data_IF_289787031638
#
_entry.id   IF_289787031638
#
_cell.length_a   1.000
_cell.length_b   1.000
_cell.length_c   1.000
_cell.angle_alpha   90.00
_cell.angle_beta   90.00
_cell.angle_gamma   90.00
#
_symmetry.space_group_name_H-M   'P 1'
#
loop_
_entity.id
_entity.type
_entity.pdbx_description
1 polymer ?
#
# COMPACT_ATOMS: atom_id res chain seq x y z
N UNK A 1 -60.75 8.86 -7.09
CA UNK A 1 -59.54 9.30 -8.25
C UNK A 1 -59.06 8.52 -8.80
N UNK A 2 -58.47 8.18 -9.92
CA UNK A 2 -57.89 7.45 -11.03
C UNK A 2 -56.84 7.64 -11.26
N UNK A 3 -55.16 6.90 -10.97
CA UNK A 3 -54.35 7.63 -11.84
C UNK A 3 -54.30 7.02 -13.08
N UNK A 4 -53.96 7.75 -14.07
CA UNK A 4 -53.44 7.52 -15.39
C UNK A 4 -52.08 6.96 -15.13
N UNK A 5 -51.19 5.94 -15.45
CA UNK A 5 -49.98 5.70 -15.93
C UNK A 5 -49.82 5.65 -17.12
N UNK A 6 -48.60 6.38 -17.64
CA UNK A 6 -48.27 7.07 -18.77
C UNK A 6 -46.75 5.46 -18.84
N UNK A 7 -46.81 5.10 -20.27
CA UNK A 7 -45.78 4.82 -20.50
C UNK A 7 -44.78 5.45 -21.21
N UNK A 8 -43.52 4.92 -20.02
CA UNK A 8 -42.22 6.26 -21.18
C UNK A 8 -41.57 5.01 -21.62
N UNK A 9 -41.86 5.28 -23.25
CA UNK A 9 -41.10 4.47 -24.14
C UNK A 9 -39.86 5.04 -24.11
N UNK A 10 -38.58 4.13 -23.49
CA UNK A 10 -36.82 4.84 -23.76
C UNK A 10 -36.59 4.12 -24.73
N UNK A 11 -36.51 4.70 -25.94
CA UNK A 11 -35.75 4.19 -27.02
C UNK A 11 -33.94 4.26 -26.60
N UNK A 12 -33.22 3.49 -26.26
CA UNK A 12 -31.96 3.57 -26.14
C UNK A 12 -31.68 3.51 -27.40
N UNK A 13 -30.92 3.97 -28.30
CA UNK A 13 -30.56 3.12 -29.43
C UNK A 13 -29.20 3.02 -29.09
N UNK A 14 -28.47 2.42 -28.89
CA UNK A 14 -26.76 1.80 -28.94
C UNK A 14 -26.07 2.22 -30.25
N UNK A 15 -25.35 2.80 -30.40
CA UNK A 15 -24.18 3.44 -31.66
C UNK A 15 -23.36 1.85 -31.55
N UNK A 16 -23.51 0.81 -32.95
CA UNK A 16 -22.71 -0.07 -33.16
C UNK A 16 -21.09 0.87 -33.23
N UNK A 17 -20.69 1.19 -32.50
CA UNK A 17 -19.17 1.30 -32.40
C UNK A 17 -18.19 0.01 -32.78
N UNK A 18 -18.35 -0.19 -34.36
CA UNK A 18 -17.08 -0.85 -34.58
C UNK A 18 -15.66 -0.39 -34.45
N UNK A 19 -14.99 -0.49 -33.12
CA UNK A 19 -13.28 -0.10 -32.63
C UNK A 19 -12.53 -1.40 -33.10
N UNK A 20 -12.41 -1.34 -33.98
CA UNK A 20 -11.25 -2.02 -34.70
C UNK A 20 -9.61 -2.06 -34.20
N UNK A 21 -9.46 -3.29 -33.44
CA UNK A 21 -8.21 -3.33 -32.49
C UNK A 21 -7.50 -3.54 -32.90
N UNK A 22 -6.05 -2.71 -32.45
CA UNK A 22 -5.10 -2.60 -33.24
C UNK A 22 -3.78 -4.31 -32.76
N UNK A 23 -3.78 -5.23 -33.39
CA UNK A 23 -2.83 -6.02 -32.94
C UNK A 23 -1.29 -5.56 -32.43
N UNK A 24 -1.76 -5.65 -31.05
CA UNK A 24 -0.36 -5.74 -30.27
C UNK A 24 0.28 -7.04 -30.35
N UNK A 25 1.25 -7.19 -30.97
CA UNK A 25 2.55 -7.99 -30.61
C UNK A 25 2.43 -8.78 -29.50
N UNK A 26 2.89 -10.10 -30.21
CA UNK A 26 3.63 -11.33 -29.62
C UNK A 26 4.86 -11.11 -28.56
N UNK A 27 4.68 -10.40 -27.76
CA UNK A 27 5.28 -10.24 -26.82
C UNK A 27 6.31 -11.93 -26.21
N UNK A 28 7.04 -12.27 -26.62
CA UNK A 28 7.54 -13.45 -26.06
C UNK A 28 7.88 -14.20 -24.95
N UNK A 29 6.32 -14.95 -24.51
CA UNK A 29 6.31 -15.38 -23.00
C UNK A 29 7.74 -16.33 -23.00
N UNK A 30 8.97 -15.66 -22.50
CA UNK A 30 9.80 -16.58 -22.06
C UNK A 30 9.03 -16.96 -20.86
N UNK A 31 9.66 -19.05 -20.55
CA UNK A 31 9.07 -19.29 -19.48
C UNK A 31 9.86 -19.01 -18.42
N UNK A 32 8.85 -18.51 -17.75
CA UNK A 32 9.03 -18.28 -15.85
C UNK A 32 9.79 -19.84 -15.06
N UNK A 33 11.11 -19.20 -15.06
CA UNK A 33 11.48 -20.65 -14.77
C UNK A 33 11.29 -20.32 -13.30
N UNK A 34 10.29 -21.16 -12.72
CA UNK A 34 9.80 -21.51 -10.89
C UNK A 34 11.72 -21.80 -10.53
N UNK A 35 12.08 -20.67 -9.92
CA UNK A 35 12.99 -21.09 -9.09
C UNK A 35 12.46 -21.81 -7.76
N UNK A 36 12.65 -23.34 -7.83
CA UNK A 36 12.28 -23.91 -6.85
C UNK A 36 12.90 -23.71 -5.89
N UNK A 37 12.90 -22.42 -4.98
CA UNK A 37 13.41 -22.56 -3.83
C UNK A 37 13.26 -22.85 -2.70
N UNK A 38 14.16 -24.32 -2.65
CA UNK A 38 13.64 -24.79 -1.21
C UNK A 38 12.84 -24.29 0.09
N UNK A 39 12.51 -25.26 0.51
CA UNK A 39 11.92 -24.74 2.25
C UNK A 39 13.30 -25.04 2.97
N UNK A 40 14.46 -24.07 2.56
CA UNK A 40 15.97 -23.82 3.58
C UNK A 40 15.39 -23.31 4.87
N UNK A 41 14.23 -23.70 5.90
CA UNK A 41 14.92 -23.57 6.79
C UNK A 41 15.49 -21.78 7.25
N UNK A 42 14.24 -21.10 7.24
CA UNK A 42 13.85 -19.83 8.01
C UNK A 42 14.45 -19.99 9.52
N UNK A 43 15.73 -20.16 9.86
CA UNK A 43 16.19 -20.17 11.23
C UNK A 43 15.31 -18.72 12.09
N UNK A 44 14.37 -18.37 12.72
CA UNK A 44 14.25 -17.53 13.52
C UNK A 44 15.63 -16.61 13.29
N UNK A 45 15.53 -15.28 12.50
CA UNK A 45 17.02 -14.47 13.01
C UNK A 45 16.37 -14.20 14.22
N UNK A 46 17.34 -14.32 14.79
CA UNK A 46 17.88 -13.30 16.15
C UNK A 46 17.62 -11.80 15.95
N UNK A 47 16.86 -11.55 16.31
CA UNK A 47 16.27 -10.32 16.63
C UNK A 47 17.27 -9.44 17.00
N UNK A 48 17.97 -9.06 15.79
CA UNK A 48 18.84 -7.99 16.11
C UNK A 48 18.17 -6.86 16.91
N UNK A 49 18.04 -6.59 18.28
CA UNK A 49 18.23 -5.61 19.11
C UNK A 49 19.00 -4.96 18.26
N UNK A 50 18.81 -4.12 17.82
CA UNK A 50 19.65 -2.80 17.29
C UNK A 50 19.38 -1.80 18.59
N UNK A 51 20.69 -2.15 19.46
CA UNK A 51 20.28 -1.13 20.47
C UNK A 51 20.90 0.26 20.24
N UNK A 52 19.63 0.91 19.83
CA UNK A 52 19.42 2.09 19.48
C UNK A 52 19.40 2.95 20.82
N UNK A 53 20.59 3.80 20.72
CA UNK A 53 21.17 4.74 22.05
C UNK A 53 19.86 5.66 22.15
N UNK A 54 19.75 5.44 23.23
CA UNK A 54 18.21 6.51 23.99
C UNK A 54 18.72 7.54 23.62
N UNK A 55 17.43 8.71 22.69
CA UNK A 55 18.14 9.76 22.42
C UNK A 55 17.44 11.12 23.80
N UNK A 56 17.47 10.31 24.89
CA UNK A 56 16.89 11.11 25.89
C UNK A 56 18.58 11.59 26.84
N UNK A 57 19.37 10.54 26.04
CA UNK A 57 20.62 10.41 26.99
C UNK A 57 21.26 12.14 26.68
N UNK A 58 20.56 13.33 26.80
CA UNK A 58 21.00 14.75 26.67
C UNK A 58 22.25 14.93 27.46
N UNK A 59 23.69 14.95 26.98
CA UNK A 59 24.54 15.06 27.13
C UNK A 59 24.67 16.58 28.33
N UNK A 60 24.64 16.11 29.65
CA UNK A 60 24.70 17.19 30.80
C UNK A 60 25.60 18.14 30.11
N UNK A 61 25.24 19.57 29.91
CA UNK A 61 26.41 20.79 29.40
C UNK A 61 27.11 20.61 30.77
N UNK A 62 28.30 19.81 31.20
CA UNK A 62 28.99 20.37 31.95
C UNK A 62 29.54 21.53 31.92
N UNK A 63 29.10 22.50 32.33
CA UNK A 63 29.35 23.88 32.60
C UNK A 63 30.77 24.28 33.57
N UNK A 64 31.48 25.48 32.94
CA UNK A 64 32.77 25.93 33.22
C UNK A 64 34.06 25.37 33.06
N UNK A 65 34.21 24.68 31.93
CA UNK A 65 35.97 24.80 31.78
C UNK A 65 35.75 26.09 31.73
N UNK A 66 36.41 27.06 32.66
CA UNK A 66 37.12 28.39 32.45
C UNK A 66 38.81 28.20 31.75
N UNK A 67 38.48 28.45 30.38
CA UNK A 67 39.25 28.05 29.50
C UNK A 67 40.40 29.74 29.66
N UNK A 68 41.70 29.51 30.38
CA UNK A 68 42.12 30.99 30.90
C UNK A 68 42.51 31.48 29.49
N UNK A 69 41.89 32.66 29.50
CA UNK A 69 42.84 33.82 28.69
C UNK A 69 44.04 33.16 28.01
N UNK A 70 43.86 33.21 27.16
CA UNK A 70 45.37 32.81 26.25
C UNK A 70 46.31 34.65 26.51
N UNK A 71 47.17 34.47 27.58
CA UNK A 71 47.81 35.51 28.02
C UNK A 71 48.42 36.16 26.69
N UNK A 72 48.26 37.72 26.20
CA UNK A 72 48.46 38.20 25.16
C UNK A 72 49.84 38.79 24.81
N UNK A 73 50.69 37.86 24.60
CA UNK A 73 51.99 37.93 24.29
C UNK A 73 52.37 37.04 23.26
N UNK A 74 50.88 37.30 22.00
CA UNK A 74 51.14 36.99 20.49
C UNK A 74 51.83 37.99 19.45
N UNK A 75 53.08 38.39 19.72
CA UNK A 75 53.43 39.32 18.73
C UNK A 75 53.34 38.45 17.36
N UNK A 76 52.73 39.36 16.20
CA UNK A 76 52.45 38.86 15.08
C UNK A 76 53.71 38.03 14.38
N UNK A 77 53.78 36.90 14.04
CA UNK A 77 54.64 36.34 13.55
C UNK A 77 53.83 36.69 11.96
N UNK A 78 55.15 37.18 11.42
CA UNK A 78 54.36 37.53 10.43
C UNK A 78 54.23 35.80 9.44
N UNK A 79 53.06 35.71 8.82
CA UNK A 79 53.19 34.46 8.62
C UNK A 79 54.06 34.26 7.39
N UNK A 80 54.85 33.09 7.02
CA UNK A 80 55.61 32.94 5.84
C UNK A 80 54.55 33.14 4.22
N UNK A 81 55.05 33.26 3.36
CA UNK A 81 53.75 32.75 2.01
C UNK A 81 53.98 31.77 2.08
N UNK A 82 54.43 31.00 2.38
CA UNK A 82 54.16 29.42 2.17
C UNK A 82 53.26 28.69 3.08
N UNK A 83 52.73 29.25 4.44
CA UNK A 83 51.53 29.02 5.08
C UNK A 83 50.57 29.82 5.22
N UNK A 84 50.45 31.01 4.23
CA UNK A 84 49.47 31.55 3.67
C UNK A 84 49.08 30.91 2.63
N UNK A 85 49.70 30.32 1.62
CA UNK A 85 49.47 29.29 0.65
C UNK A 85 48.88 27.89 1.11
N UNK A 86 49.63 27.38 1.99
CA UNK A 86 48.42 25.86 2.82
C UNK A 86 47.77 26.64 3.41
N UNK A 87 47.13 27.34 4.22
CA UNK A 87 46.13 27.85 4.76
C UNK A 87 44.71 28.30 3.28
N UNK A 88 45.60 28.63 2.15
CA UNK A 88 44.54 28.55 1.15
C UNK A 88 44.29 27.71 0.35
N UNK A 89 44.38 26.76 0.55
CA UNK A 89 44.53 25.23 0.11
C UNK A 89 43.83 24.56 0.64
N UNK A 90 44.05 24.74 2.30
CA UNK A 90 43.18 23.50 3.24
C UNK A 90 41.78 24.57 3.01
N UNK A 91 41.60 25.67 2.75
CA UNK A 91 40.33 25.79 3.10
C UNK A 91 39.53 26.17 2.05
N UNK A 92 40.16 25.84 0.41
CA UNK A 92 39.35 25.66 -0.42
C UNK A 92 39.09 23.74 -0.35
N UNK A 93 40.20 23.43 0.41
CA UNK A 93 39.52 21.67 0.28
C UNK A 93 38.48 21.41 1.08
N UNK A 94 38.54 22.54 2.52
CA UNK A 94 37.24 22.22 3.65
C UNK A 94 36.18 23.17 2.61
N UNK A 95 35.77 24.01 1.92
CA UNK A 95 34.62 24.51 1.26
C UNK A 95 34.41 23.14 0.99
N UNK A 96 34.89 22.61 -0.66
CA UNK A 96 34.54 21.13 -1.02
C UNK A 96 33.93 20.58 -0.62
N UNK A 97 34.43 19.93 0.65
CA UNK A 97 34.01 18.77 1.56
C UNK A 97 32.59 19.19 2.14
N UNK A 98 32.95 20.67 2.40
CA UNK A 98 31.49 21.49 3.03
C UNK A 98 30.19 20.95 2.04
N UNK A 99 30.49 21.46 0.73
CA UNK A 99 29.68 21.15 -0.26
C UNK A 99 29.21 19.97 -0.59
N UNK A 100 30.29 18.85 -0.62
CA UNK A 100 29.85 17.77 -1.16
C UNK A 100 29.14 16.99 0.25
N UNK A 101 29.47 17.15 1.48
CA UNK A 101 28.68 16.65 2.81
C UNK A 101 26.86 17.37 2.80
N UNK A 102 27.07 18.47 1.82
CA UNK A 102 25.60 19.26 1.88
C UNK A 102 24.90 18.70 0.56
N UNK A 103 25.75 18.10 -0.50
CA UNK A 103 25.09 17.58 -1.60
C UNK A 103 24.23 16.28 -0.95
N UNK A 104 24.98 15.50 -0.13
CA UNK A 104 24.92 14.14 0.21
C UNK A 104 23.89 13.69 1.29
N UNK A 105 23.91 14.89 2.23
CA UNK A 105 22.42 15.40 3.50
C UNK A 105 21.22 15.45 2.84
N UNK A 106 21.36 16.19 1.49
CA UNK A 106 20.11 16.33 1.12
C UNK A 106 19.38 15.55 -0.05
N UNK A 107 20.25 14.71 -0.74
CA UNK A 107 20.17 13.23 -1.11
C UNK A 107 19.60 12.38 -0.38
N UNK A 108 20.21 11.90 0.91
CA UNK A 108 19.85 11.05 2.02
C UNK A 108 18.35 11.89 2.40
N UNK A 109 18.61 13.24 2.60
CA UNK A 109 17.06 13.69 3.15
C UNK A 109 15.86 12.81 2.14
N UNK A 110 16.04 13.23 0.63
CA UNK A 110 15.03 13.18 -0.26
C UNK A 110 14.63 11.57 -0.32
N UNK A 111 15.74 10.78 0.44
CA UNK A 111 15.39 8.86 0.34
C UNK A 111 14.66 8.81 1.19
N UNK A 112 14.87 9.46 1.99
CA UNK A 112 14.26 9.53 3.88
C UNK A 112 12.79 9.57 3.61
N UNK A 113 12.57 10.89 2.81
CA UNK A 113 10.71 11.18 2.51
C UNK A 113 10.65 10.47 2.04
N UNK A 114 11.14 10.10 0.57
CA UNK A 114 10.31 8.53 -0.41
C UNK A 114 10.40 7.46 -0.06
N UNK A 115 11.31 6.52 1.39
CA UNK A 115 10.47 6.01 2.19
C UNK A 115 9.83 5.69 2.66
N UNK A 116 9.19 7.10 3.59
CA UNK A 116 8.50 7.53 4.52
C UNK A 116 7.14 7.35 3.65
N UNK A 117 7.30 8.29 2.17
CA UNK A 117 5.89 8.28 1.68
C UNK A 117 5.68 6.59 1.07
N UNK A 118 6.56 6.15 0.63
CA UNK A 118 6.20 4.71 0.51
C UNK A 118 5.68 3.46 1.13
N UNK A 119 5.89 4.03 2.97
CA UNK A 119 6.13 3.10 3.91
C UNK A 119 3.75 3.45 4.18
N UNK A 120 4.16 4.82 4.27
CA UNK A 120 2.50 4.95 4.30
C UNK A 120 1.60 4.38 3.19
N UNK A 121 2.06 4.23 1.88
CA UNK A 121 1.09 4.24 1.07
C UNK A 121 0.96 2.75 0.66
N UNK A 122 2.18 1.53 1.67
CA UNK A 122 1.94 0.33 1.73
C UNK A 122 0.80 0.00 3.26
N UNK A 123 0.51 1.28 3.83
CA UNK A 123 0.36 0.71 5.29
C UNK A 123 -1.74 1.39 4.89
N UNK A 124 -1.49 1.78 3.66
CA UNK A 124 -3.11 2.87 3.06
C UNK A 124 -3.30 1.52 1.93
N UNK A 125 -2.67 0.45 1.56
CA UNK A 125 -2.82 -0.55 0.31
C UNK A 125 -3.47 -1.74 1.29
N UNK A 126 -2.29 -2.44 2.31
CA UNK A 126 -2.84 -3.01 3.61
C UNK A 126 -4.13 -2.19 4.08
N UNK A 127 -4.57 -1.41 4.61
CA UNK A 127 -5.79 -1.23 4.97
C UNK A 127 -6.92 -1.45 4.00
N UNK A 128 -6.78 -0.88 2.59
CA UNK A 128 -8.11 -1.08 2.06
C UNK A 128 -8.22 -2.95 1.45
N UNK A 129 -6.94 -3.27 1.56
CA UNK A 129 -7.12 -4.87 1.42
C UNK A 129 -7.60 -5.96 2.25
N UNK A 130 -7.63 -5.24 3.36
CA UNK A 130 -8.24 -5.92 4.80
C UNK A 130 -10.01 -5.89 4.95
N UNK A 131 -10.25 -4.10 4.21
CA UNK A 131 -11.56 -3.78 3.95
C UNK A 131 -12.28 -4.54 2.93
N UNK A 132 -11.69 -4.90 1.71
CA UNK A 132 -11.79 -5.78 0.72
C UNK A 132 -12.34 -7.26 0.83
N UNK A 133 -11.38 -7.63 1.41
CA UNK A 133 -11.14 -9.38 2.64
C UNK A 133 -12.65 -9.33 3.31
N UNK A 134 -12.65 -8.36 3.62
CA UNK A 134 -13.98 -8.13 4.88
C UNK A 134 -15.19 -8.20 3.84
N UNK A 135 -15.49 -7.40 3.24
CA UNK A 135 -16.82 -7.36 2.29
C UNK A 135 -16.88 -8.30 1.76
N UNK A 136 -15.75 -8.66 0.96
CA UNK A 136 -15.78 -10.22 0.76
C UNK A 136 -16.59 -11.41 0.93
N UNK A 137 -15.77 -11.73 2.41
CA UNK A 137 -16.27 -12.85 3.46
C UNK A 137 -17.43 -12.39 3.84
N UNK A 138 -18.07 -11.49 3.99
CA UNK A 138 -19.61 -11.07 4.36
C UNK A 138 -20.26 -11.10 2.99
N UNK A 139 -19.89 -11.11 1.80
CA UNK A 139 -20.09 -11.13 0.30
C UNK A 139 -20.89 -12.87 0.25
N UNK A 140 -19.85 -13.67 0.40
CA UNK A 140 -19.61 -14.92 0.91
C UNK A 140 -20.74 -15.67 1.50
N UNK A 141 -20.72 -15.26 2.51
CA UNK A 141 -22.00 -15.57 3.53
C UNK A 141 -23.10 -15.56 3.14
N UNK A 142 -23.00 -14.38 2.70
CA UNK A 142 -24.52 -14.11 2.12
C UNK A 142 -25.18 -14.88 0.70
N UNK A 143 -24.12 -14.94 -0.19
CA UNK A 143 -24.38 -15.89 -1.02
C UNK A 143 -24.46 -17.22 -0.58
N UNK A 144 -23.82 -18.00 0.09
CA UNK A 144 -23.59 -19.30 0.75
C UNK A 144 -25.70 -19.47 1.10
N UNK A 145 -25.94 -18.10 2.11
CA UNK A 145 -27.92 -18.42 3.15
C UNK A 145 -28.10 -18.31 1.50
N UNK A 146 -28.39 -17.34 0.43
CA UNK A 146 -28.83 -17.65 -0.50
C UNK A 146 -29.05 -19.03 -1.17
N UNK A 147 -28.30 -19.32 -1.27
CA UNK A 147 -27.79 -21.02 -2.20
C UNK A 147 -28.90 -21.72 -1.16
N UNK A 148 -28.87 -21.81 -0.19
CA UNK A 148 -29.14 -22.66 0.92
C UNK A 148 -30.70 -22.30 0.88
N UNK A 149 -31.17 -20.88 0.92
CA UNK A 149 -32.68 -20.85 0.95
C UNK A 149 -33.11 -21.28 0.00
N UNK A 150 -32.30 -20.96 -1.61
CA UNK A 150 -33.18 -21.84 -2.68
C UNK A 150 -33.26 -23.06 -3.32
N UNK A 151 -32.29 -23.76 -2.42
CA UNK A 151 -32.18 -24.77 -2.48
C UNK A 151 -33.32 -25.83 -1.17
N UNK A 152 -33.97 -24.93 -0.87
CA UNK A 152 -34.79 -25.58 0.38
C UNK A 152 -36.32 -25.00 -0.26
N UNK A 153 -36.11 -23.87 -1.26
CA UNK A 153 -37.64 -23.74 -1.80
C UNK A 153 -37.59 -24.62 -3.25
N UNK A 154 -36.49 -25.12 -3.58
CA UNK A 154 -36.74 -25.83 -4.46
C UNK A 154 -37.33 -27.54 -4.27
N UNK A 155 -36.47 -27.93 -3.06
CA UNK A 155 -37.30 -29.18 -2.01
C UNK A 155 -38.75 -28.64 -1.66
N UNK A 156 -38.80 -27.97 -1.84
CA UNK A 156 -40.68 -27.82 -1.20
C UNK A 156 -41.53 -27.70 -2.31
N UNK A 157 -41.09 -27.23 -3.56
CA UNK A 157 -41.64 -26.95 -4.72
C UNK A 157 -41.91 -28.43 -5.25
N UNK A 158 -40.56 -29.55 -5.22
CA UNK A 158 -40.22 -30.67 -5.51
C UNK A 158 -41.85 -31.03 -5.03
N UNK A 159 -41.45 -31.20 -3.57
CA UNK A 159 -42.31 -32.09 -2.76
C UNK A 159 -43.87 -31.57 -3.24
N UNK A 160 -44.32 -30.91 -3.54
CA UNK A 160 -45.82 -30.04 -3.92
C UNK A 160 -45.95 -30.57 -5.20
N UNK A 161 -44.82 -30.52 -5.84
CA UNK A 161 -45.24 -31.12 -7.22
C UNK A 161 -45.80 -32.77 -7.21
N UNK A 162 -44.82 -33.36 -6.64
CA UNK A 162 -44.97 -34.57 -6.19
C UNK A 162 -46.36 -34.95 -5.34
N UNK A 163 -46.68 -34.21 -4.36
CA UNK A 163 -48.24 -34.17 -3.21
C UNK A 163 -49.02 -34.34 -4.58
N UNK A 164 -49.15 -33.20 -5.43
CA UNK A 164 -50.08 -32.95 -6.31
C UNK A 164 -50.30 -34.06 -7.71
N UNK A 165 -49.16 -34.42 -8.01
CA UNK A 165 -49.57 -35.73 -8.82
C UNK A 165 -49.91 -36.84 -8.36
N UNK A 166 -49.84 -37.14 -7.11
CA UNK A 166 -50.41 -38.27 -6.21
C UNK A 166 -51.96 -37.67 -6.07
N UNK A 167 -52.48 -37.23 -6.42
CA UNK A 167 -53.83 -36.51 -6.19
C UNK A 167 -54.66 -35.84 -5.04
N UNK A 168 -53.24 -35.24 -4.05
CA UNK A 168 -53.57 -34.10 -2.95
C UNK A 168 -54.19 -33.05 -3.74
N UNK A 169 -55.08 -32.43 -3.75
CA UNK A 169 -55.61 -31.58 -4.79
C UNK A 169 -55.24 -30.14 -3.51
N UNK A 170 -55.26 -30.30 -2.71
CA UNK A 170 -54.67 -29.09 -1.32
C UNK A 170 -53.97 -28.98 -1.73
N UNK A 171 -52.82 -29.76 -2.21
CA UNK A 171 -51.50 -29.25 -2.38
C UNK A 171 -51.08 -28.56 -3.62
N UNK A 172 -51.54 -29.33 -5.04
CA UNK A 172 -52.16 -29.05 -6.04
C UNK A 172 -52.50 -27.02 -5.92
N UNK A 173 -51.90 -26.40 -5.61
CA UNK A 173 -52.41 -25.08 -5.26
C UNK A 173 -51.21 -24.26 -6.53
N UNK A 174 -51.73 -23.98 -7.81
CA UNK A 174 -51.47 -22.71 -8.44
C UNK A 174 -51.21 -21.33 -8.06
N UNK A 175 -49.96 -21.24 -7.51
CA UNK A 175 -49.81 -20.01 -6.97
C UNK A 175 -50.31 -18.86 -7.60
N UNK A 176 -51.43 -18.83 -7.53
CA UNK A 176 -52.04 -17.12 -8.13
C UNK A 176 -50.78 -15.95 -7.78
N UNK A 177 -50.41 -15.39 -8.83
CA UNK A 177 -49.57 -14.58 -8.45
C UNK A 177 -49.65 -13.01 -8.01
N UNK A 178 -50.45 -13.29 -6.21
CA UNK A 178 -50.45 -12.20 -5.47
C UNK A 178 -49.62 -12.37 -4.49
N UNK A 179 -48.22 -11.76 -4.35
CA UNK A 179 -47.31 -11.15 -3.21
C UNK A 179 -46.78 -10.29 -4.00
#
# INVERSE_FOLDING_TARGET
MPFRRTPLSLCLALPLLAGSLPALAQSGLTPMRTIDIPPSRIEPQESLTLDLPDPDGAPEADAAETIAAPDASDIPEERSAEQLALDAIAAAEAAKLREANAAQLATKQAQLEQITADQRAQQDRLARYREERAAYAAAMSDYEAQLAAARADRARWEADVAACRAGDRLRCGYGDGRR
#
